data_IF_710002094701
#
_entry.id   IF_710002094701
#
_cell.length_a   1.000
_cell.length_b   1.000
_cell.length_c   1.000
_cell.angle_alpha   90.00
_cell.angle_beta   90.00
_cell.angle_gamma   90.00
#
_symmetry.space_group_name_H-M   'P 1'
#
loop_
_entity.id
_entity.type
_entity.pdbx_description
1 polymer ?
#
# COMPACT_ATOMS: atom_id res chain seq x y z
N UNK A 1 -6.37 28.31 7.89
CA UNK A 1 -5.32 27.40 7.59
C UNK A 1 -3.77 28.48 8.05
N UNK A 2 -3.16 28.63 8.80
CA UNK A 2 -2.27 28.95 8.80
C UNK A 2 -0.22 28.72 7.50
N UNK A 3 -0.45 29.77 6.72
CA UNK A 3 1.23 29.39 5.91
C UNK A 3 2.04 28.76 6.82
N UNK A 4 2.56 27.78 6.74
CA UNK A 4 3.73 27.54 7.38
C UNK A 4 4.32 28.44 7.54
N UNK A 5 5.83 28.65 8.33
CA UNK A 5 6.37 29.38 8.35
C UNK A 5 7.57 28.93 7.46
N UNK A 6 8.15 29.95 6.93
CA UNK A 6 9.22 29.26 6.09
C UNK A 6 10.59 29.34 6.99
N UNK A 7 11.66 28.33 6.79
CA UNK A 7 12.85 28.15 7.55
C UNK A 7 13.67 29.13 7.46
N UNK A 8 13.90 30.10 6.59
CA UNK A 8 14.41 31.46 6.93
C UNK A 8 13.67 32.34 7.76
N UNK A 9 12.62 32.34 8.16
CA UNK A 9 11.35 32.98 9.01
C UNK A 9 11.85 32.63 10.62
N UNK A 10 12.22 31.43 10.68
CA UNK A 10 11.89 30.53 11.90
C UNK A 10 13.69 31.32 12.36
N UNK A 11 14.56 31.04 11.73
CA UNK A 11 16.13 31.49 11.79
C UNK A 11 16.24 33.32 12.34
N UNK A 12 15.38 33.92 11.61
CA UNK A 12 15.31 35.33 12.02
C UNK A 12 14.54 35.41 13.23
N UNK A 13 13.35 34.96 13.23
CA UNK A 13 12.86 35.15 14.83
C UNK A 13 13.34 34.76 15.96
N UNK A 14 14.14 33.44 15.77
CA UNK A 14 14.85 32.78 16.77
C UNK A 14 15.94 33.72 17.23
N UNK A 15 16.75 34.26 16.22
CA UNK A 15 17.88 35.02 16.37
C UNK A 15 17.51 36.46 17.27
N UNK A 16 16.82 36.96 16.53
CA UNK A 16 15.85 37.93 17.45
C UNK A 16 15.73 37.76 19.22
N UNK A 17 14.98 36.84 18.94
CA UNK A 17 14.52 36.83 20.41
C UNK A 17 16.14 36.27 21.40
N UNK A 18 16.80 35.51 21.08
CA UNK A 18 18.55 35.39 21.64
C UNK A 18 19.34 36.70 21.84
N UNK A 19 18.81 37.85 20.77
CA UNK A 19 19.64 39.11 20.95
C UNK A 19 18.48 39.60 22.05
N UNK A 20 17.50 39.88 21.80
CA UNK A 20 16.25 40.65 23.04
C UNK A 20 16.71 40.26 24.25
N UNK A 21 16.73 38.80 24.58
CA UNK A 21 16.98 37.98 25.88
C UNK A 21 18.32 38.54 26.44
N UNK A 22 19.39 38.61 25.80
CA UNK A 22 21.02 38.95 26.13
C UNK A 22 20.92 40.27 26.54
N UNK A 23 20.32 41.36 25.46
CA UNK A 23 20.53 42.70 25.95
C UNK A 23 19.28 43.42 27.00
N UNK A 24 17.60 42.49 27.21
CA UNK A 24 16.96 42.95 28.48
C UNK A 24 17.54 42.73 29.74
N UNK A 25 18.67 42.22 30.66
CA UNK A 25 18.60 42.43 31.62
C UNK A 25 19.46 43.31 31.93
N UNK A 26 20.02 44.02 30.85
CA UNK A 26 21.23 45.22 30.74
C UNK A 26 20.25 46.36 30.70
N UNK A 27 18.95 46.58 30.42
CA UNK A 27 17.86 47.31 30.08
C UNK A 27 17.31 47.71 31.72
N UNK A 28 16.92 46.60 32.37
CA UNK A 28 16.21 46.11 33.87
C UNK A 28 17.19 46.37 34.95
N UNK A 29 18.21 46.21 34.72
CA UNK A 29 19.32 46.28 35.66
C UNK A 29 19.13 47.75 36.86
N UNK A 30 18.84 47.32 38.09
CA UNK A 30 19.06 48.23 39.12
C UNK A 30 20.77 49.06 39.16
N UNK A 31 20.61 50.07 39.24
CA UNK A 31 22.12 50.59 39.77
C UNK A 31 22.69 50.15 40.69
N UNK A 32 22.39 49.10 41.68
CA UNK A 32 23.53 48.40 42.55
C UNK A 32 23.72 47.68 41.95
N UNK A 33 23.05 46.77 41.37
CA UNK A 33 23.72 45.61 40.47
C UNK A 33 25.03 45.65 39.74
N UNK A 34 26.56 44.61 40.47
CA UNK A 34 27.43 44.50 39.32
C UNK A 34 27.37 44.37 37.94
N UNK A 35 27.98 44.40 36.66
CA UNK A 35 28.32 44.52 35.63
C UNK A 35 27.97 42.62 35.38
N UNK A 36 28.83 42.09 36.31
CA UNK A 36 29.22 40.50 36.41
C UNK A 36 27.76 39.91 36.21
N UNK A 37 27.05 40.07 37.76
CA UNK A 37 25.58 39.86 37.95
C UNK A 37 24.84 39.97 36.61
N UNK A 38 24.83 40.63 36.19
CA UNK A 38 23.73 41.21 35.09
C UNK A 38 24.16 40.39 33.47
N UNK A 39 25.36 40.02 33.04
CA UNK A 39 26.01 39.51 32.63
C UNK A 39 25.37 37.62 32.52
N UNK A 40 25.80 37.38 33.80
CA UNK A 40 25.24 36.28 34.36
C UNK A 40 24.03 35.59 33.83
N UNK A 41 23.26 36.55 34.22
CA UNK A 41 21.57 36.83 33.83
C UNK A 41 21.34 36.78 32.73
N UNK A 42 22.04 37.20 32.01
CA UNK A 42 21.64 38.21 30.27
C UNK A 42 22.01 36.40 29.48
N UNK A 43 23.34 35.76 30.33
CA UNK A 43 23.62 33.77 29.50
C UNK A 43 23.02 32.92 30.07
N UNK A 44 22.25 32.95 31.14
CA UNK A 44 21.26 32.23 31.66
C UNK A 44 20.03 32.21 31.28
N UNK A 45 19.23 33.58 30.80
CA UNK A 45 18.07 33.79 30.02
C UNK A 45 18.44 33.26 28.44
N UNK A 46 19.38 33.27 27.50
CA UNK A 46 20.03 33.25 26.41
C UNK A 46 19.86 31.55 26.64
N UNK A 47 20.77 30.39 27.56
CA UNK A 47 20.65 29.38 27.44
C UNK A 47 19.40 29.03 27.63
N UNK A 48 18.37 29.11 28.89
CA UNK A 48 17.05 28.84 29.04
C UNK A 48 16.00 29.27 27.67
N UNK A 49 16.46 30.64 26.60
CA UNK A 49 15.78 30.37 25.02
C UNK A 49 16.65 29.22 24.05
N UNK A 50 17.49 29.47 24.08
CA UNK A 50 18.41 28.33 23.18
C UNK A 50 17.61 26.62 23.76
N UNK A 51 17.30 26.37 24.78
CA UNK A 51 17.67 25.02 25.50
C UNK A 51 15.68 24.96 24.84
N UNK A 52 14.64 25.94 24.72
CA UNK A 52 13.77 26.02 24.20
C UNK A 52 13.24 26.07 22.59
N UNK A 53 14.48 26.45 21.79
CA UNK A 53 14.31 26.62 20.48
C UNK A 53 14.69 24.96 20.38
N UNK A 54 15.53 24.53 21.06
CA UNK A 54 16.19 23.35 21.08
C UNK A 54 15.12 22.18 20.82
N UNK A 55 14.29 22.00 21.94
CA UNK A 55 13.08 21.77 22.49
C UNK A 55 12.11 21.59 21.38
N UNK A 56 11.57 22.92 20.87
CA UNK A 56 10.43 23.26 19.43
C UNK A 56 11.29 22.45 18.41
N UNK A 57 12.86 22.59 17.83
CA UNK A 57 12.99 21.57 17.13
C UNK A 57 13.01 20.27 17.01
N UNK A 58 13.66 19.80 18.22
CA UNK A 58 12.98 18.29 18.55
C UNK A 58 11.60 17.50 18.25
N UNK A 59 10.50 18.63 18.49
CA UNK A 59 9.12 18.29 18.96
C UNK A 59 9.07 18.36 16.69
N UNK A 60 9.22 19.43 16.24
CA UNK A 60 9.33 19.07 14.79
C UNK A 60 9.77 18.01 14.25
N UNK A 61 10.93 17.97 14.46
CA UNK A 61 11.87 16.54 14.22
C UNK A 61 11.00 15.61 14.22
N UNK A 62 10.54 15.28 15.10
CA UNK A 62 10.17 14.07 15.71
C UNK A 62 9.05 14.20 14.90
N UNK A 63 7.59 15.53 15.07
CA UNK A 63 5.98 15.09 14.09
C UNK A 63 6.48 14.77 12.59
N UNK A 64 7.38 15.31 12.36
CA UNK A 64 8.04 15.09 10.71
C UNK A 64 8.70 13.83 10.04
N UNK A 65 9.38 13.18 11.01
CA UNK A 65 10.10 12.09 10.90
C UNK A 65 9.56 10.89 11.94
N UNK A 66 8.99 10.94 13.19
CA UNK A 66 8.52 9.86 13.39
C UNK A 66 7.22 9.65 13.27
N UNK A 67 6.28 10.33 12.96
CA UNK A 67 4.98 10.15 12.47
C UNK A 67 4.52 10.04 11.07
N UNK A 68 5.40 10.55 10.66
CA UNK A 68 5.77 9.96 8.92
C UNK A 68 6.46 9.09 8.66
N UNK A 69 7.27 8.46 9.24
CA UNK A 69 8.01 7.01 9.06
C UNK A 69 6.86 6.26 9.88
N UNK A 70 6.52 6.49 10.83
CA UNK A 70 5.01 5.10 11.09
C UNK A 70 4.13 5.07 10.39
N UNK A 71 3.39 6.36 10.09
CA UNK A 71 2.86 6.26 8.89
C UNK A 71 2.78 5.30 7.75
N UNK A 72 4.29 5.48 7.30
CA UNK A 72 4.87 5.01 6.07
C UNK A 72 4.96 3.23 5.89
N UNK A 73 5.80 2.93 7.48
CA UNK A 73 5.42 1.76 8.00
C UNK A 73 4.41 0.52 8.46
N UNK A 74 3.10 1.52 8.79
CA UNK A 74 2.00 0.89 8.88
C UNK A 74 1.35 0.90 7.88
N UNK A 75 1.12 1.72 6.37
CA UNK A 75 1.02 1.41 5.20
C UNK A 75 2.39 0.59 4.30
N UNK A 76 3.14 0.33 4.34
CA UNK A 76 4.03 -0.70 4.05
C UNK A 76 3.91 -2.44 4.72
N UNK A 77 3.43 -2.49 5.84
CA UNK A 77 3.69 -3.82 6.38
C UNK A 77 1.23 -4.14 6.22
N UNK A 78 0.20 -3.12 5.48
CA UNK A 78 -0.33 -3.55 4.93
C UNK A 78 -0.48 -3.84 3.70
N UNK A 79 0.74 -2.90 2.68
CA UNK A 79 0.55 -3.55 1.61
C UNK A 79 1.14 -4.99 1.34
N UNK A 80 2.42 -5.35 2.40
CA UNK A 80 3.13 -6.65 2.23
C UNK A 80 2.20 -7.63 2.60
N UNK A 81 0.89 -7.50 3.96
CA UNK A 81 -0.13 -8.60 3.83
C UNK A 81 -0.95 -8.55 2.73
N UNK A 82 -0.75 -7.08 1.94
CA UNK A 82 -1.69 -7.63 0.50
C UNK A 82 -0.95 -8.64 -0.36
N UNK A 83 0.07 -9.10 -0.14
CA UNK A 83 1.24 -9.61 -1.27
C UNK A 83 1.05 -10.67 -0.93
N UNK A 84 1.53 -10.52 0.36
CA UNK A 84 1.54 -12.71 0.94
C UNK A 84 0.06 -12.61 1.15
N UNK A 85 -1.14 -12.45 1.21
CA UNK A 85 -2.11 -12.92 0.80
C UNK A 85 -2.54 -13.50 -0.60
N UNK A 86 -1.67 -12.57 -1.72
CA UNK A 86 -2.57 -12.58 -3.38
C UNK A 86 -1.07 -13.87 -3.68
N UNK A 87 -0.08 -13.84 -3.01
CA UNK A 87 1.10 -15.16 -3.29
C UNK A 87 0.24 -15.88 -2.82
N UNK A 88 0.13 -16.25 -1.94
CA UNK A 88 -0.73 -17.42 -1.49
C UNK A 88 -2.04 -18.20 -2.03
N UNK A 89 -2.57 -17.11 -2.76
CA UNK A 89 -4.06 -17.72 -3.82
C UNK A 89 -3.21 -17.93 -5.19
N UNK A 90 -4.11 -19.53 -5.17
CA UNK A 90 -3.58 -19.96 -6.54
C UNK A 90 -5.16 -19.19 -7.66
N UNK A 91 -4.73 -19.03 -8.40
CA UNK A 91 -6.08 -18.73 -9.29
C UNK A 91 -6.08 -19.05 -10.72
N UNK A 92 -6.51 -20.22 -11.26
CA UNK A 92 -6.87 -21.09 -12.52
C UNK A 92 -8.33 -20.51 -12.82
N UNK A 93 -8.00 -20.24 -14.56
CA UNK A 93 -8.77 -20.02 -15.70
C UNK A 93 -8.90 -21.94 -15.85
N UNK A 94 -9.98 -22.10 -16.31
CA UNK A 94 -10.49 -23.35 -17.02
C UNK A 94 -10.96 -22.61 -18.45
N UNK A 95 -10.63 -23.38 -19.61
CA UNK A 95 -11.15 -23.35 -20.58
C UNK A 95 -11.60 -24.88 -21.41
N UNK A 96 -12.30 -25.05 -22.29
CA UNK A 96 -12.66 -26.41 -22.80
C UNK A 96 -11.58 -26.83 -23.27
N UNK A 97 -10.31 -25.95 -23.71
CA UNK A 97 -9.05 -26.87 -24.57
C UNK A 97 -7.45 -26.60 -23.36
N UNK A 98 -7.50 -25.51 -22.68
CA UNK A 98 -6.74 -25.33 -21.89
C UNK A 98 -6.85 -25.02 -20.61
N UNK A 99 -6.36 -25.19 -19.46
CA UNK A 99 -5.79 -24.54 -17.87
C UNK A 99 -4.85 -23.50 -17.76
N UNK A 100 -5.57 -22.34 -17.75
CA UNK A 100 -4.51 -21.00 -17.56
C UNK A 100 -4.36 -21.23 -16.11
N UNK A 101 -2.40 -21.20 -15.39
CA UNK A 101 -2.15 -20.84 -14.12
C UNK A 101 -2.07 -19.36 -14.25
N UNK A 102 -2.89 -18.64 -13.57
CA UNK A 102 -2.72 -16.97 -13.72
C UNK A 102 -1.85 -16.67 -12.71
N UNK A 103 -2.05 -16.94 -11.43
CA UNK A 103 -1.41 -16.63 -10.17
C UNK A 103 -1.28 -15.09 -10.02
N UNK A 104 -0.60 -14.36 -9.43
CA UNK A 104 -0.14 -13.07 -9.13
C UNK A 104 0.94 -12.62 -10.01
N UNK A 105 1.84 -13.53 -10.42
CA UNK A 105 2.79 -13.39 -11.14
C UNK A 105 3.04 -12.53 -12.71
N UNK A 106 3.55 -11.17 -12.59
CA UNK A 106 3.06 -11.25 -13.85
C UNK A 106 3.96 -11.45 -15.16
N UNK A 107 4.91 -12.32 -15.04
CA UNK A 107 5.81 -12.97 -16.07
C UNK A 107 4.21 -14.10 -16.99
N UNK A 108 3.88 -14.52 -15.71
CA UNK A 108 3.01 -15.63 -16.16
C UNK A 108 1.95 -15.24 -16.76
N UNK A 109 1.25 -13.58 -16.53
CA UNK A 109 0.22 -13.08 -16.99
C UNK A 109 0.44 -12.48 -18.35
N UNK A 110 1.98 -12.08 -18.59
CA UNK A 110 2.29 -11.94 -19.96
C UNK A 110 2.37 -13.27 -20.94
N UNK A 111 2.71 -14.05 -20.26
CA UNK A 111 2.97 -15.52 -21.09
C UNK A 111 1.87 -16.63 -21.65
N UNK A 112 0.97 -16.13 -21.23
CA UNK A 112 -0.48 -16.44 -21.41
C UNK A 112 -1.33 -15.29 -22.54
N UNK A 113 -0.48 -14.02 -22.88
CA UNK A 113 -1.34 -13.12 -23.54
C UNK A 113 -0.07 -13.76 -25.20
N UNK A 114 0.64 -14.58 -24.49
CA UNK A 114 1.54 -14.55 -26.34
C UNK A 114 1.00 -16.11 -26.34
N UNK A 115 0.35 -16.71 -25.56
CA UNK A 115 -0.34 -18.42 -26.44
C UNK A 115 -1.07 -17.87 -27.16
N UNK A 116 -1.48 -18.79 -28.43
CA UNK A 116 -2.18 -19.15 -29.53
C UNK A 116 -3.46 -19.04 -28.99
N UNK A 117 -3.75 -19.57 -27.85
CA UNK A 117 -5.11 -19.88 -27.36
C UNK A 117 -5.91 -18.68 -26.43
N UNK A 118 -5.08 -18.04 -26.16
CA UNK A 118 -5.44 -16.62 -25.11
C UNK A 118 -6.42 -15.69 -26.64
N UNK A 119 -5.92 -15.81 -27.77
CA UNK A 119 -6.67 -15.33 -28.35
C UNK A 119 -8.00 -15.74 -29.10
N UNK A 120 -8.29 -16.33 -28.75
CA UNK A 120 -9.78 -17.35 -28.99
C UNK A 120 -10.41 -17.29 -27.71
N UNK A 121 -9.65 -17.22 -26.24
CA UNK A 121 -10.23 -17.23 -25.25
C UNK A 121 -10.29 -15.80 -24.74
N UNK A 122 -9.81 -14.58 -24.82
CA UNK A 122 -9.16 -13.12 -24.44
C UNK A 122 -11.28 -12.73 -23.94
N UNK A 123 -11.99 -12.77 -25.56
CA UNK A 123 -13.30 -12.23 -25.31
C UNK A 123 -13.79 -13.10 -24.43
N UNK A 124 -13.74 -14.02 -23.88
CA UNK A 124 -14.82 -15.17 -23.21
C UNK A 124 -15.81 -14.29 -21.79
N UNK A 125 -16.28 -14.36 -21.22
CA UNK A 125 -16.75 -13.79 -20.07
C UNK A 125 -16.28 -14.62 -18.62
N UNK A 126 -15.85 -14.17 -17.97
CA UNK A 126 -14.95 -14.63 -16.74
C UNK A 126 -16.64 -14.97 -15.40
N UNK A 127 -16.65 -15.91 -15.35
CA UNK A 127 -17.52 -16.76 -14.67
C UNK A 127 -16.90 -17.60 -13.29
N UNK A 128 -17.51 -17.30 -11.98
CA UNK A 128 -17.18 -17.58 -10.85
C UNK A 128 -17.88 -18.68 -10.16
N UNK A 129 -16.99 -19.64 -9.47
CA UNK A 129 -18.20 -20.21 -8.68
C UNK A 129 -18.24 -19.48 -7.25
N UNK A 130 -19.18 -18.88 -6.89
CA UNK A 130 -19.39 -17.68 -5.70
C UNK A 130 -18.50 -18.02 -4.58
N UNK A 131 -19.56 -19.29 -3.93
CA UNK A 131 -19.51 -19.75 -2.68
C UNK A 131 -18.07 -19.91 -2.42
N UNK A 132 -17.42 -21.08 -3.29
CA UNK A 132 -15.66 -20.88 -3.33
C UNK A 132 -14.79 -19.15 -3.04
N UNK A 133 -15.76 -18.60 -4.40
CA UNK A 133 -14.69 -17.17 -4.15
C UNK A 133 -14.93 -16.29 -2.98
N UNK A 134 -16.01 -16.33 -2.55
CA UNK A 134 -16.37 -15.95 -1.21
C UNK A 134 -15.54 -16.36 -0.10
N UNK A 135 -15.09 -17.30 0.09
CA UNK A 135 -14.83 -18.25 1.24
C UNK A 135 -13.22 -17.65 1.10
N UNK A 136 -12.60 -18.19 -0.25
CA UNK A 136 -11.00 -17.94 0.16
C UNK A 136 -10.72 -16.44 -0.50
N UNK A 137 -11.44 -15.87 -1.49
CA UNK A 137 -11.35 -14.10 -1.48
C UNK A 137 -11.67 -13.20 -0.77
N UNK A 138 -13.00 -13.49 -0.55
CA UNK A 138 -14.06 -11.77 -0.34
C UNK A 138 -13.82 -11.30 1.24
N UNK A 139 -13.26 -12.93 2.15
CA UNK A 139 -13.26 -12.70 3.26
C UNK A 139 -12.20 -11.58 3.80
N UNK A 140 -10.78 -11.99 3.81
CA UNK A 140 -9.62 -11.75 4.05
C UNK A 140 -9.52 -10.42 3.09
N UNK A 141 -9.66 -10.69 2.04
CA UNK A 141 -9.28 -9.54 1.12
C UNK A 141 -10.01 -7.77 1.47
N UNK A 142 -11.37 -8.23 1.97
CA UNK A 142 -12.43 -7.48 2.29
C UNK A 142 -11.66 -6.59 3.63
N UNK A 143 -11.28 -7.40 4.63
CA UNK A 143 -10.88 -7.26 6.19
C UNK A 143 -9.21 -6.25 5.57
N UNK A 144 -8.85 -6.42 4.39
CA UNK A 144 -7.38 -5.58 3.82
C UNK A 144 -8.07 -4.47 3.19
N UNK A 145 -9.14 -4.60 2.50
CA UNK A 145 -9.17 -3.59 1.83
C UNK A 145 -9.63 -2.44 2.20
N UNK A 146 -10.96 -2.60 3.55
CA UNK A 146 -11.19 -1.58 4.54
C UNK A 146 -9.83 -1.19 5.16
N UNK A 147 -9.04 -1.05 5.43
CA UNK A 147 -7.68 -1.04 6.61
C UNK A 147 -7.65 0.43 6.17
N UNK A 148 -7.68 1.26 6.99
CA UNK A 148 -7.04 2.90 6.71
C UNK A 148 -5.86 3.00 5.86
N UNK A 149 -4.69 2.29 6.42
CA UNK A 149 -3.47 2.10 6.02
C UNK A 149 -3.11 1.05 4.46
N UNK A 150 -4.19 0.85 3.94
CA UNK A 150 -4.12 0.48 2.49
C UNK A 150 -4.03 1.69 1.76
N UNK A 151 -3.01 1.87 0.47
CA UNK A 151 -3.16 2.82 -0.20
C UNK A 151 -4.41 2.75 -1.02
N UNK A 152 -4.94 4.60 -1.05
CA UNK A 152 -6.42 4.48 -1.89
C UNK A 152 -5.98 4.13 -3.43
N UNK A 153 -4.98 4.28 -3.82
CA UNK A 153 -4.37 3.78 -5.44
C UNK A 153 -4.62 2.51 -5.56
N UNK A 154 -4.03 1.36 -4.33
CA UNK A 154 -4.51 0.12 -4.04
C UNK A 154 -6.01 -0.85 -4.47
N UNK A 155 -6.68 -0.15 -3.09
CA UNK A 155 -7.68 -0.01 -2.78
C UNK A 155 -8.40 -0.22 -3.93
N UNK A 156 -8.50 0.95 -5.18
CA UNK A 156 -9.16 1.22 -6.21
C UNK A 156 -8.57 0.52 -7.40
N UNK A 157 -7.54 -0.25 -7.06
CA UNK A 157 -7.28 -1.50 -8.52
C UNK A 157 -7.26 -3.19 -8.17
N UNK A 158 -8.39 -2.94 -6.91
CA UNK A 158 -9.20 -4.61 -6.02
C UNK A 158 -10.71 -4.50 -6.17
N UNK A 159 -10.90 -3.27 -7.01
CA UNK A 159 -12.43 -3.52 -6.95
C UNK A 159 -12.94 -4.55 -8.18
N UNK A 160 -12.20 -4.90 -9.34
CA UNK A 160 -12.32 -5.89 -9.57
C UNK A 160 -12.80 -7.28 -9.21
N UNK A 161 -12.05 -7.64 -8.16
CA UNK A 161 -12.44 -8.73 -7.41
C UNK A 161 -13.83 -8.26 -6.11
N UNK A 162 -14.28 -7.55 -6.28
CA UNK A 162 -15.72 -6.76 -5.65
C UNK A 162 -16.54 -7.42 -6.17
N UNK A 163 -17.64 -8.51 -6.40
CA UNK A 163 -18.45 -8.43 -7.02
C UNK A 163 -20.13 -7.96 -5.82
N UNK A 164 -20.37 -7.33 -6.98
CA UNK A 164 -21.58 -6.83 -6.43
C UNK A 164 -23.03 -7.19 -6.65
N UNK A 165 -22.87 -7.97 -8.28
CA UNK A 165 -24.41 -9.03 -8.83
C UNK A 165 -23.66 -9.80 -9.22
N UNK A 166 -24.62 -11.01 -9.30
CA UNK A 166 -23.96 -12.42 -9.59
C UNK A 166 -25.39 -12.85 -9.58
N UNK A 167 -25.55 -13.91 -11.36
CA UNK A 167 -26.87 -14.58 -11.78
C UNK A 167 -26.07 -15.72 -11.94
N UNK A 168 -26.81 -16.77 -11.56
CA UNK A 168 -26.13 -18.09 -11.81
C UNK A 168 -26.68 -18.69 -13.21
N UNK A 169 -25.41 -19.59 -13.51
CA UNK A 169 -25.47 -20.16 -14.91
C UNK A 169 -25.77 -21.89 -15.07
N UNK A 170 -26.91 -21.96 -15.04
CA UNK A 170 -27.11 -23.62 -14.67
C UNK A 170 -26.19 -24.32 -15.73
N UNK A 171 -25.73 -24.25 -16.96
CA UNK A 171 -25.13 -24.63 -17.86
C UNK A 171 -24.18 -23.52 -18.83
N UNK A 172 -22.56 -23.72 -18.05
CA UNK A 172 -22.08 -22.64 -18.74
C UNK A 172 -21.64 -23.23 -20.31
N UNK A 173 -21.95 -22.19 -21.52
CA UNK A 173 -21.29 -22.57 -22.72
C UNK A 173 -19.46 -22.26 -22.63
N UNK A 174 -18.94 -23.22 -22.91
CA UNK A 174 -17.32 -23.01 -22.97
C UNK A 174 -16.73 -22.16 -23.92
N UNK A 175 -17.70 -21.55 -25.10
CA UNK A 175 -17.27 -20.65 -26.11
C UNK A 175 -17.53 -19.59 -25.34
N UNK A 176 -18.27 -19.33 -24.77
CA UNK A 176 -18.88 -18.00 -24.63
C UNK A 176 -17.92 -17.72 -23.03
N UNK A 177 -17.80 -18.51 -22.43
CA UNK A 177 -17.64 -18.46 -20.88
C UNK A 177 -16.22 -18.67 -20.42
N UNK A 178 -15.17 -18.81 -19.37
CA UNK A 178 -14.20 -19.14 -18.95
C UNK A 178 -14.63 -19.24 -17.18
N UNK A 179 -14.21 -20.32 -16.66
CA UNK A 179 -14.38 -20.78 -15.52
C UNK A 179 -12.90 -20.17 -14.58
N UNK A 180 -13.26 -19.41 -13.90
CA UNK A 180 -12.43 -19.11 -12.71
C UNK A 180 -12.60 -19.41 -11.55
N UNK A 181 -11.53 -21.05 -11.27
CA UNK A 181 -11.94 -21.95 -9.85
C UNK A 181 -10.21 -21.94 -9.43
N UNK A 182 -10.69 -22.09 -7.59
CA UNK A 182 -9.33 -21.71 -7.14
C UNK A 182 -8.93 -22.98 -6.02
N UNK A 183 -9.43 -24.25 -6.44
CA UNK A 183 -8.91 -25.88 -6.04
C UNK A 183 -10.17 -26.84 -5.93
N UNK A 184 -11.14 -26.21 -6.31
CA UNK A 184 -12.28 -27.33 -6.35
C UNK A 184 -13.90 -27.53 -7.61
N UNK A 185 -14.03 -28.77 -7.99
CA UNK A 185 -14.95 -28.79 -9.04
C UNK A 185 -16.28 -28.40 -9.04
N UNK A 186 -16.91 -27.89 -7.79
CA UNK A 186 -18.61 -28.09 -7.53
C UNK A 186 -19.14 -26.97 -8.61
N UNK A 187 -20.58 -27.01 -8.91
CA UNK A 187 -20.92 -26.95 -10.42
C UNK A 187 -21.51 -25.43 -10.62
N UNK A 188 -21.95 -24.35 -9.23
CA UNK A 188 -22.83 -23.47 -9.82
C UNK A 188 -22.31 -22.39 -9.97
N UNK A 189 -21.74 -21.99 -11.00
CA UNK A 189 -21.05 -20.92 -11.52
C UNK A 189 -22.01 -19.78 -11.81
N UNK A 190 -21.29 -18.51 -11.32
CA UNK A 190 -22.17 -17.41 -11.72
C UNK A 190 -21.38 -16.44 -12.30
N UNK A 191 -22.07 -15.32 -13.63
CA UNK A 191 -21.79 -14.10 -13.93
C UNK A 191 -21.63 -13.11 -13.15
N UNK A 192 -20.61 -12.65 -13.06
CA UNK A 192 -20.37 -11.08 -12.95
C UNK A 192 -21.06 -9.90 -13.64
N UNK A 193 -21.56 -8.91 -12.77
CA UNK A 193 -22.31 -7.53 -13.51
C UNK A 193 -21.23 -6.98 -12.94
N UNK A 194 -21.14 -5.37 -13.56
CA UNK A 194 -20.97 -6.07 -15.23
C UNK A 194 -19.76 -7.37 -15.61
N UNK A 195 -20.10 -7.63 -16.89
CA UNK A 195 -19.31 -8.68 -17.36
C UNK A 195 -17.92 -8.01 -17.23
N UNK A 196 -17.09 -9.10 -16.78
CA UNK A 196 -15.76 -8.90 -17.39
C UNK A 196 -15.21 -9.87 -18.61
N UNK A 197 -14.56 -9.67 -19.49
CA UNK A 197 -13.75 -10.97 -20.15
C UNK A 197 -12.38 -10.99 -19.14
N UNK A 198 -12.07 -11.89 -19.88
CA UNK A 198 -11.24 -12.41 -19.37
C UNK A 198 -9.26 -12.04 -19.94
N UNK A 199 -9.69 -11.30 -20.87
CA UNK A 199 -8.59 -10.37 -21.24
C UNK A 199 -8.55 -8.80 -20.69
N UNK A 200 -9.68 -8.54 -19.75
CA UNK A 200 -10.34 -7.11 -18.84
C UNK A 200 -9.30 -8.02 -17.32
N UNK A 201 -9.97 -8.98 -16.99
CA UNK A 201 -9.31 -9.75 -15.98
C UNK A 201 -7.75 -10.08 -15.98
N UNK A 202 -7.00 -10.30 -16.89
CA UNK A 202 -5.94 -10.30 -16.81
C UNK A 202 -4.92 -8.46 -17.28
N UNK A 203 -5.84 -7.66 -17.45
CA UNK A 203 -5.08 -6.50 -17.26
C UNK A 203 -5.45 -5.82 -16.05
N UNK A 204 -6.71 -6.16 -15.18
CA UNK A 204 -6.85 -5.45 -14.16
C UNK A 204 -5.79 -6.15 -12.93
N UNK A 205 -6.12 -7.43 -13.03
CA UNK A 205 -4.81 -8.14 -12.49
C UNK A 205 -3.00 -7.93 -12.40
N UNK A 206 -2.94 -7.34 -13.96
CA UNK A 206 -1.59 -6.70 -13.86
C UNK A 206 -1.05 -5.64 -13.26
N UNK A 207 -2.23 -4.94 -13.80
CA UNK A 207 -2.56 -3.31 -13.09
C UNK A 207 -2.31 -3.38 -11.68
N UNK A 208 -3.01 -4.22 -10.54
CA UNK A 208 -2.96 -4.29 -9.62
C UNK A 208 -1.28 -4.77 -8.83
N UNK A 209 -0.63 -5.46 -9.78
CA UNK A 209 0.42 -6.01 -9.31
C UNK A 209 1.70 -4.68 -9.20
N UNK A 210 1.44 -4.26 -10.90
CA UNK A 210 2.37 -2.83 -11.38
C UNK A 210 2.24 -1.66 -10.07
N UNK A 211 0.82 -1.84 -9.50
CA UNK A 211 0.48 -0.77 -8.66
C UNK A 211 1.39 -0.86 -7.27
N UNK A 212 1.04 -2.45 -6.89
CA UNK A 212 1.54 -2.95 -5.36
C UNK A 212 3.63 -2.29 -5.64
N UNK A 213 4.00 -3.30 -6.97
CA UNK A 213 5.43 -2.96 -6.98
C UNK A 213 5.78 -1.54 -7.15
N UNK A 214 5.18 -0.68 -7.93
CA UNK A 214 5.53 0.79 -8.07
C UNK A 214 5.44 1.75 -6.46
N UNK A 215 4.21 1.41 -5.55
CA UNK A 215 3.95 2.01 -4.37
C UNK A 215 5.57 1.38 -3.80
N UNK A 216 5.42 0.43 -3.57
CA UNK A 216 6.78 -0.21 -2.35
C UNK A 216 8.00 0.45 -3.06
N UNK A 217 8.62 0.35 -4.19
CA UNK A 217 9.63 0.94 -4.81
C UNK A 217 9.76 2.77 -4.27
N UNK A 218 8.47 2.91 -4.44
CA UNK A 218 8.85 4.72 -3.69
C UNK A 218 9.15 4.62 -2.53
N UNK A 219 8.14 3.94 -1.75
CA UNK A 219 8.20 4.33 -0.54
C UNK A 219 8.51 3.40 0.64
N UNK A 220 8.93 2.27 0.64
CA UNK A 220 9.77 1.36 1.08
C UNK A 220 11.14 1.22 0.48
N UNK A 221 11.75 1.04 -0.69
CA UNK A 221 12.61 0.86 -1.37
C UNK A 221 12.79 -0.96 -1.39
N UNK A 222 11.53 -1.74 -1.46
CA UNK A 222 11.35 -3.31 -1.16
C UNK A 222 11.27 -3.39 -2.88
N UNK A 223 11.76 -4.33 -2.91
CA UNK A 223 11.89 -5.17 -4.57
C UNK A 223 11.12 -6.67 -4.12
N UNK A 224 9.93 -6.35 -4.48
CA UNK A 224 9.08 -7.83 -4.13
C UNK A 224 8.85 -8.73 -5.32
N UNK A 225 8.92 -9.80 -5.16
CA UNK A 225 8.84 -11.04 -6.28
C UNK A 225 7.76 -11.66 -6.33
N UNK A 226 6.87 -11.38 -7.10
CA UNK A 226 5.40 -12.38 -6.93
C UNK A 226 5.73 -13.82 -7.51
N UNK A 227 6.75 -14.04 -7.99
CA UNK A 227 7.23 -15.66 -7.67
C UNK A 227 6.50 -16.01 -6.61
N UNK A 228 6.12 -17.44 -6.57
CA UNK A 228 5.57 -18.10 -5.25
C UNK A 228 7.40 -18.91 -4.98
N UNK A 229 6.83 -18.66 -3.78
CA UNK A 229 7.96 -19.88 -3.15
C UNK A 229 7.23 -21.11 -3.84
N UNK A 230 7.48 -21.89 -4.52
CA UNK A 230 7.40 -23.07 -5.08
C UNK A 230 7.55 -23.73 -3.73
N UNK A 231 6.58 -24.14 -2.84
CA UNK A 231 7.06 -25.10 -1.33
C UNK A 231 8.42 -25.97 -2.10
N UNK A 232 9.02 -26.23 -1.51
CA UNK A 232 10.38 -27.38 -1.48
C UNK A 232 9.68 -28.72 -0.53
N UNK A 233 7.97 -28.39 -1.11
CA UNK A 233 6.97 -29.49 -0.15
C UNK A 233 6.42 -30.20 -1.67
N UNK A 234 6.94 -30.56 -2.42
CA UNK A 234 6.66 -32.46 -2.80
C UNK A 234 8.03 -32.95 -2.59
N UNK A 235 8.18 -33.99 -1.66
CA UNK A 235 9.71 -34.78 -2.24
C UNK A 235 9.03 -35.95 -3.29
N UNK A 236 10.14 -35.61 -4.20
CA UNK A 236 9.83 -36.71 -5.63
C UNK A 236 9.63 -37.81 -4.93
N UNK A 237 7.92 -38.02 -5.10
CA UNK A 237 7.84 -39.76 -5.17
C UNK A 237 7.55 -40.09 -6.78
N UNK A 238 9.22 -40.44 -7.10
CA UNK A 238 9.83 -41.26 -7.60
C UNK A 238 8.63 -43.23 -7.67
N UNK A 239 8.17 -42.94 -8.88
CA UNK A 239 7.69 -44.54 -9.32
C UNK A 239 9.16 -45.16 -9.37
#
# INVERSE_FOLDING_TARGET
>A
MKKPMKKKDLSVVASFFIILAFFLPFIIRNKNESNLTVFAVALTAVGAIATLFTLFIAFILYDRFGLKNRFISNKTDKVLQLVDFLKGKYIMADTSKIMYNLGTNRDKINNIRLSRQYQTDKNKIVIINYERYREIWTKELYEIKRSYWLPRKIKRKLDFLEFNILYPIEQPNDEKYIKLFTESKEQVWKAIIPEITFEKFLIDLDDLVKSIEKWLKVHSNIKIDFNLGESEKYPDTKA
#
